data_IF_283831845901
#
_entry.id   IF_283831845901
#
_cell.length_a   1.000
_cell.length_b   1.000
_cell.length_c   1.000
_cell.angle_alpha   90.00
_cell.angle_beta   90.00
_cell.angle_gamma   90.00
#
_symmetry.space_group_name_H-M   'P 1'
#
loop_
_entity.id
_entity.type
_entity.pdbx_description
1 polymer ?
#
# COMPACT_ATOMS: atom_id res chain seq x y z
N UNK A 1 -35.68 -24.57 -16.02
CA UNK A 1 -34.67 -24.84 -16.04
C UNK A 1 -33.79 -23.25 -16.14
N UNK A 2 -33.75 -22.66 -15.11
CA UNK A 2 -32.89 -21.41 -15.06
C UNK A 2 -31.32 -21.65 -14.79
N UNK A 3 -30.89 -21.43 -15.37
CA UNK A 3 -29.02 -21.04 -14.95
C UNK A 3 -29.19 -19.85 -14.15
N UNK A 4 -27.84 -20.31 -13.83
CA UNK A 4 -27.55 -19.20 -12.35
C UNK A 4 -26.98 -18.11 -12.97
N UNK A 5 -27.46 -16.66 -13.09
CA UNK A 5 -26.88 -15.83 -13.43
C UNK A 5 -24.92 -15.65 -12.72
N UNK A 6 -23.82 -15.67 -13.58
CA UNK A 6 -22.59 -15.13 -13.20
C UNK A 6 -22.33 -13.93 -12.31
N UNK A 7 -21.90 -14.28 -11.01
CA UNK A 7 -21.64 -13.05 -10.16
C UNK A 7 -20.93 -12.12 -10.99
N UNK A 8 -21.01 -10.99 -10.41
CA UNK A 8 -20.88 -9.82 -11.28
C UNK A 8 -19.26 -9.45 -10.25
N UNK A 9 -18.48 -9.30 -11.18
CA UNK A 9 -16.46 -8.77 -10.82
C UNK A 9 -16.70 -7.48 -10.37
N UNK A 10 -17.68 -6.46 -10.25
CA UNK A 10 -17.93 -5.03 -9.55
C UNK A 10 -18.28 -5.44 -8.22
N UNK A 11 -18.30 -6.44 -7.63
CA UNK A 11 -18.52 -6.61 -6.42
C UNK A 11 -17.37 -6.05 -5.49
N UNK A 12 -17.38 -4.59 -4.73
CA UNK A 12 -16.42 -4.40 -3.51
C UNK A 12 -17.02 -5.44 -2.90
N UNK A 13 -16.37 -5.84 -1.46
CA UNK A 13 -16.34 -6.80 -0.86
C UNK A 13 -17.64 -5.86 -0.20
N UNK A 14 -18.65 -6.43 0.26
CA UNK A 14 -19.12 -6.11 1.64
C UNK A 14 -18.23 -6.36 2.71
N UNK A 15 -18.44 -5.60 3.13
CA UNK A 15 -17.63 -5.60 5.06
C UNK A 15 -18.39 -6.60 5.80
N UNK A 16 -17.85 -7.78 5.71
CA UNK A 16 -18.83 -8.87 6.69
C UNK A 16 -18.75 -8.35 8.06
N UNK A 17 -19.63 -9.10 8.34
CA UNK A 17 -20.24 -8.88 9.99
C UNK A 17 -19.23 -8.73 10.96
N UNK A 18 -18.11 -9.53 10.71
CA UNK A 18 -16.45 -9.88 11.73
C UNK A 18 -15.52 -8.58 11.14
N UNK A 19 -16.17 -7.59 10.21
CA UNK A 19 -14.77 -6.55 10.67
C UNK A 19 -15.17 -5.51 11.62
N UNK A 20 -16.34 -5.70 12.30
CA UNK A 20 -16.19 -4.81 13.24
C UNK A 20 -15.50 -4.53 14.61
N UNK A 21 -14.94 -5.48 14.82
CA UNK A 21 -13.56 -5.39 15.98
C UNK A 21 -12.55 -5.81 15.20
N UNK A 22 -11.83 -5.31 14.32
CA UNK A 22 -10.87 -6.23 14.09
C UNK A 22 -9.86 -5.58 15.15
N UNK A 23 -9.12 -6.43 16.02
CA UNK A 23 -8.09 -6.33 17.12
C UNK A 23 -6.98 -5.37 16.59
N UNK A 24 -6.30 -5.80 15.28
CA UNK A 24 -5.34 -4.84 14.85
C UNK A 24 -5.59 -4.26 13.17
N UNK A 25 -5.70 -3.26 12.54
CA UNK A 25 -5.37 -2.18 11.53
C UNK A 25 -3.59 -2.36 11.01
N UNK A 26 -4.07 -2.98 9.82
CA UNK A 26 -2.55 -1.58 9.44
C UNK A 26 -2.48 -1.46 8.10
N UNK A 27 -2.18 -0.67 8.52
CA UNK A 27 -2.04 0.69 7.26
C UNK A 27 -0.85 0.65 6.67
N UNK A 28 -1.24 0.31 4.81
CA UNK A 28 0.24 0.52 3.93
C UNK A 28 -0.37 1.38 3.32
N UNK A 29 0.63 2.35 3.24
CA UNK A 29 1.13 3.67 2.70
C UNK A 29 2.27 3.60 1.53
N UNK A 30 2.16 4.27 0.00
CA UNK A 30 3.04 4.44 -0.72
C UNK A 30 2.41 5.76 -0.63
N UNK A 31 4.48 6.29 -0.78
CA UNK A 31 4.37 7.60 -1.33
C UNK A 31 6.43 8.02 -2.48
N UNK A 32 6.01 9.15 -2.76
CA UNK A 32 7.23 9.97 -2.99
C UNK A 32 7.83 10.85 -2.09
N UNK A 33 9.31 10.44 -2.34
CA UNK A 33 10.20 11.22 -1.21
C UNK A 33 10.47 12.69 -1.95
N UNK A 34 9.90 12.58 -2.78
CA UNK A 34 9.77 14.29 -3.73
C UNK A 34 8.97 15.36 -3.08
N UNK A 35 7.66 14.10 -2.48
CA UNK A 35 6.84 15.50 -1.78
C UNK A 35 6.73 15.46 -0.26
N UNK A 36 7.78 14.55 0.18
CA UNK A 36 8.02 15.33 1.60
C UNK A 36 7.83 14.05 2.70
N UNK A 37 8.09 13.87 3.44
CA UNK A 37 7.90 12.76 4.36
C UNK A 37 6.93 11.90 4.48
N UNK A 38 6.44 10.81 4.94
CA UNK A 38 5.24 10.66 5.51
C UNK A 38 5.08 11.45 7.14
N UNK A 39 3.47 12.10 7.10
CA UNK A 39 2.84 12.52 8.35
C UNK A 39 2.09 11.15 8.78
N UNK A 40 1.68 10.60 9.65
CA UNK A 40 0.87 9.92 10.66
C UNK A 40 -0.39 10.82 10.45
N UNK A 41 -1.75 9.62 10.02
CA UNK A 41 -3.04 10.29 9.92
C UNK A 41 -3.25 10.83 11.84
N UNK A 42 -3.07 12.10 12.26
CA UNK A 42 -3.78 12.63 13.31
C UNK A 42 -5.28 12.03 13.48
N UNK A 43 -5.46 10.85 13.81
CA UNK A 43 -6.46 9.75 13.62
C UNK A 43 -7.28 10.17 15.61
N UNK A 44 -8.17 10.77 15.98
CA UNK A 44 -8.36 11.26 17.43
C UNK A 44 -8.27 9.82 18.12
N UNK A 45 -7.49 9.43 18.76
CA UNK A 45 -8.10 8.83 20.23
C UNK A 45 -7.58 6.50 19.89
N UNK A 46 -6.99 6.70 19.11
CA UNK A 46 -6.33 4.86 18.99
C UNK A 46 -4.65 5.42 18.85
N UNK A 47 -4.36 4.35 19.57
CA UNK A 47 -2.45 4.73 19.93
C UNK A 47 -2.18 3.64 18.33
N UNK A 48 -1.19 4.64 18.00
CA UNK A 48 -0.31 4.21 16.85
C UNK A 48 0.88 3.38 17.80
N UNK A 49 0.71 1.93 17.22
CA UNK A 49 1.76 1.17 18.06
C UNK A 49 2.88 1.13 17.19
N UNK A 50 3.05 1.43 16.37
CA UNK A 50 4.40 1.26 15.16
C UNK A 50 4.25 1.65 13.85
N UNK A 51 5.17 2.65 13.41
CA UNK A 51 5.38 2.96 12.03
C UNK A 51 6.63 2.52 11.41
N UNK A 52 6.68 1.62 10.71
CA UNK A 52 7.75 1.17 9.85
C UNK A 52 7.86 1.65 8.01
N UNK A 53 8.90 1.99 8.61
CA UNK A 53 9.31 2.99 7.35
C UNK A 53 10.55 2.66 6.24
N UNK A 54 10.33 2.34 4.93
CA UNK A 54 11.16 2.10 4.16
C UNK A 54 11.43 2.51 3.07
N UNK A 55 12.38 3.02 2.71
CA UNK A 55 13.41 3.41 1.32
C UNK A 55 13.49 2.42 0.47
N UNK A 56 13.15 2.25 -0.97
CA UNK A 56 12.86 1.44 -1.73
C UNK A 56 13.64 2.19 -2.90
N UNK A 57 14.56 3.13 -2.88
CA UNK A 57 14.96 3.77 -4.32
C UNK A 57 16.51 2.67 -4.60
N UNK A 58 17.16 2.53 -3.66
CA UNK A 58 17.79 1.49 -4.06
C UNK A 58 17.51 0.02 -5.32
N UNK A 59 16.25 0.03 -5.08
CA UNK A 59 15.85 -1.07 -5.65
C UNK A 59 15.51 -1.04 -7.34
N UNK A 60 15.37 -1.46 -8.27
CA UNK A 60 15.37 -1.82 -9.35
C UNK A 60 14.46 -0.86 -10.26
N UNK A 61 14.85 -0.23 -11.06
CA UNK A 61 14.05 0.75 -11.27
C UNK A 61 12.81 0.07 -12.78
N UNK A 62 11.72 0.47 -12.83
CA UNK A 62 11.15 -0.10 -13.89
C UNK A 62 11.87 0.84 -15.77
N UNK A 63 11.46 0.05 -16.56
CA UNK A 63 12.08 0.79 -18.10
C UNK A 63 11.26 2.13 -18.16
N UNK A 64 12.05 3.21 -18.59
CA UNK A 64 11.56 4.24 -19.17
C UNK A 64 10.11 4.61 -19.76
N UNK A 65 9.97 3.48 -20.63
CA UNK A 65 8.87 2.94 -21.33
C UNK A 65 8.08 3.11 -20.64
N UNK A 66 8.01 1.74 -19.81
CA UNK A 66 6.88 1.06 -18.81
C UNK A 66 6.85 2.76 -17.76
N UNK A 67 7.57 2.78 -17.60
CA UNK A 67 6.98 4.03 -16.24
C UNK A 67 6.01 5.12 -17.10
N UNK A 68 6.38 5.23 -18.21
CA UNK A 68 5.58 6.86 -18.88
C UNK A 68 4.03 6.21 -18.83
N UNK A 69 3.65 4.99 -18.75
CA UNK A 69 2.44 4.45 -19.65
C UNK A 69 1.58 3.91 -18.34
N UNK A 70 2.95 3.19 -17.49
CA UNK A 70 1.59 2.35 -16.18
C UNK A 70 2.65 2.83 -14.89
N UNK A 71 1.60 2.62 -13.93
CA UNK A 71 2.21 2.56 -12.84
C UNK A 71 2.12 1.67 -11.41
N UNK A 72 2.11 1.09 -10.46
CA UNK A 72 2.89 0.51 -9.90
C UNK A 72 1.27 -0.52 -9.56
N UNK A 73 0.09 0.32 -9.83
CA UNK A 73 -1.02 -0.58 -9.76
C UNK A 73 -1.45 -1.51 -11.14
N UNK A 74 -0.26 -1.48 -11.80
CA UNK A 74 -0.68 -2.25 -13.11
C UNK A 74 0.31 -3.66 -13.22
N UNK A 75 -0.53 -4.67 -13.35
CA UNK A 75 0.28 -6.24 -13.25
C UNK A 75 1.29 -6.55 -13.41
N UNK A 76 1.63 -6.31 -15.03
CA UNK A 76 2.83 -5.78 -15.83
C UNK A 76 3.95 -5.27 -15.00
N UNK A 77 3.49 -4.22 -14.56
CA UNK A 77 4.54 -3.49 -13.58
C UNK A 77 4.90 -4.36 -12.02
N UNK A 78 3.83 -4.74 -12.12
CA UNK A 78 4.35 -5.65 -10.63
C UNK A 78 4.96 -6.69 -10.89
N UNK A 79 4.79 -7.48 -11.45
CA UNK A 79 5.57 -8.87 -12.08
C UNK A 79 6.90 -8.80 -12.57
N UNK A 80 6.99 -7.33 -13.50
CA UNK A 80 8.21 -6.82 -14.07
C UNK A 80 8.68 -6.92 -12.33
N UNK A 81 8.66 -5.66 -11.59
CA UNK A 81 9.42 -5.06 -10.42
C UNK A 81 9.98 -6.63 -9.41
N UNK A 82 8.65 -7.64 -9.45
CA UNK A 82 8.90 -8.59 -8.43
C UNK A 82 9.67 -9.87 -8.80
N UNK A 83 9.95 -9.85 -10.40
CA UNK A 83 10.77 -10.89 -10.97
C UNK A 83 12.32 -10.66 -10.66
N UNK A 84 12.63 -9.45 -10.11
CA UNK A 84 13.74 -8.71 -10.04
C UNK A 84 14.04 -9.59 -8.48
N UNK A 85 15.15 -10.24 -7.97
CA UNK A 85 15.73 -11.20 -6.90
C UNK A 85 15.35 -10.36 -5.97
N UNK A 86 15.98 -8.80 -5.81
CA UNK A 86 16.64 -8.27 -4.70
C UNK A 86 14.76 -7.13 -3.97
N UNK A 87 14.21 -7.58 -4.97
CA UNK A 87 12.88 -6.69 -4.76
C UNK A 87 12.00 -8.23 -3.96
N UNK A 88 12.04 -9.36 -4.71
CA UNK A 88 11.44 -10.14 -3.92
C UNK A 88 11.84 -10.32 -2.23
N UNK A 89 13.33 -10.09 -2.51
CA UNK A 89 13.93 -9.94 -0.72
C UNK A 89 13.87 -9.30 -0.16
N UNK A 90 13.55 -7.85 -0.37
CA UNK A 90 12.85 -6.78 0.51
C UNK A 90 11.43 -7.10 1.00
N UNK A 91 10.71 -7.86 0.05
CA UNK A 91 9.42 -7.82 0.44
C UNK A 91 9.52 -8.85 1.66
N UNK A 92 10.15 -10.09 1.48
CA UNK A 92 10.05 -10.69 2.36
C UNK A 92 10.70 -10.55 4.00
N UNK A 93 11.81 -9.25 3.44
CA UNK A 93 12.35 -8.70 4.59
C UNK A 93 11.30 -7.82 5.43
N UNK A 94 10.48 -6.67 4.36
CA UNK A 94 9.22 -6.33 4.98
C UNK A 94 8.03 -7.04 5.88
N UNK A 95 7.43 -8.21 5.12
CA UNK A 95 6.85 -8.92 5.41
C UNK A 95 7.33 -9.38 6.73
N UNK A 96 8.77 -10.27 6.76
CA UNK A 96 8.95 -10.74 8.32
C UNK A 96 9.18 -9.52 9.52
N UNK A 97 9.11 -8.35 9.11
CA UNK A 97 9.28 -7.12 10.31
C UNK A 97 7.86 -7.00 10.78
N UNK A 98 6.77 -6.66 9.58
CA UNK A 98 5.41 -6.60 9.73
C UNK A 98 4.81 -7.78 10.63
N UNK A 99 5.49 -8.87 10.53
CA UNK A 99 5.25 -10.03 11.48
C UNK A 99 5.46 -9.71 12.77
N UNK A 100 6.67 -9.39 13.19
CA UNK A 100 7.30 -9.04 14.05
C UNK A 100 6.88 -8.26 15.19
N UNK A 101 6.36 -6.43 13.90
CA UNK A 101 5.46 -6.01 14.82
C UNK A 101 4.04 -6.16 15.57
N UNK A 102 3.48 -7.24 14.75
CA UNK A 102 2.06 -8.03 15.21
C UNK A 102 2.39 -8.68 16.84
N UNK A 103 3.52 -9.58 16.20
CA UNK A 103 3.92 -10.55 17.83
C UNK A 103 3.94 -9.59 18.78
N UNK A 104 4.59 -8.39 19.10
CA UNK A 104 4.75 -7.52 19.57
C UNK A 104 3.92 -6.57 20.11
N UNK A 105 2.88 -7.09 19.69
CA UNK A 105 1.38 -6.49 20.13
C UNK A 105 0.70 -6.83 21.13
N UNK A 106 0.39 -6.18 22.48
CA UNK A 106 -0.25 -7.40 23.46
C UNK A 106 -1.53 -7.96 22.80
N UNK A 107 -1.87 -8.99 23.89
CA UNK A 107 -2.76 -9.96 23.18
C UNK A 107 -4.59 -9.42 23.65
N UNK A 108 -4.35 -8.34 24.64
CA UNK A 108 -5.64 -8.22 25.48
C UNK A 108 -5.83 -6.48 24.93
N UNK A 109 -5.12 -6.08 24.08
CA UNK A 109 -5.80 -4.59 23.62
C UNK A 109 -6.33 -5.07 22.15
N UNK A 110 -7.29 -4.18 21.99
CA UNK A 110 -8.05 -4.26 20.62
C UNK A 110 -7.74 -2.62 20.68
N UNK A 111 -7.74 -2.07 19.12
CA UNK A 111 -7.76 -1.50 17.81
C UNK A 111 -6.23 -0.86 17.93
N UNK A 112 -5.46 -1.67 18.18
CA UNK A 112 -3.99 -1.46 17.37
C UNK A 112 -4.08 -0.94 16.23
N UNK A 113 -3.17 0.02 16.11
CA UNK A 113 -2.68 0.86 14.71
C UNK A 113 -1.25 0.47 14.34
N UNK A 114 -0.50 -0.22 13.14
CA UNK A 114 0.30 -0.43 12.70
C UNK A 114 0.74 0.43 10.72
N UNK A 115 1.63 1.52 10.88
CA UNK A 115 1.84 2.00 9.77
C UNK A 115 2.70 1.19 9.24
N UNK A 116 2.67 1.15 8.03
CA UNK A 116 4.06 -0.10 7.04
C UNK A 116 3.54 1.39 5.34
N UNK A 117 4.88 1.94 5.63
CA UNK A 117 5.20 3.12 4.52
C UNK A 117 6.58 2.71 3.67
N UNK A 118 5.69 2.82 2.42
CA UNK A 118 7.32 2.31 1.80
C UNK A 118 7.04 3.65 1.08
N UNK A 119 8.33 4.23 0.35
CA UNK A 119 8.59 5.41 -0.49
C UNK A 119 9.66 5.23 -1.59
N UNK A 120 9.25 5.33 -2.69
CA UNK A 120 10.26 5.62 -3.68
C UNK A 120 10.35 7.13 -4.44
N UNK A 121 11.07 7.22 -5.75
CA UNK A 121 11.32 8.73 -5.68
C UNK A 121 10.22 9.63 -5.96
N UNK A 122 8.89 9.29 -6.93
CA UNK A 122 7.98 10.13 -7.13
C UNK A 122 6.47 9.61 -6.82
N UNK A 123 6.82 8.01 -5.89
CA UNK A 123 5.59 7.38 -5.29
C UNK A 123 4.23 6.84 -6.31
N UNK A 124 4.96 6.85 -7.59
CA UNK A 124 4.20 6.23 -8.44
C UNK A 124 4.62 4.72 -9.17
N UNK A 125 5.50 4.07 -9.04
CA UNK A 125 6.13 3.01 -9.58
C UNK A 125 6.37 1.93 -8.70
N UNK A 126 7.62 1.65 -7.73
CA UNK A 126 8.25 0.95 -7.01
C UNK A 126 7.32 0.97 -5.88
N UNK A 127 6.85 1.73 -5.53
CA UNK A 127 6.53 1.96 -3.86
C UNK A 127 4.99 1.97 -3.94
N UNK A 128 4.55 2.01 -4.96
CA UNK A 128 2.90 1.20 -5.05
C UNK A 128 2.46 -0.09 -5.45
N UNK A 129 3.22 -0.71 -6.13
CA UNK A 129 3.85 -2.16 -6.58
C UNK A 129 3.97 -2.59 -5.14
N UNK A 130 5.21 -2.21 -4.49
CA UNK A 130 5.35 -3.16 -2.99
C UNK A 130 3.99 -3.16 -2.33
N UNK A 131 3.84 -2.22 -2.08
CA UNK A 131 2.42 -1.98 -1.42
C UNK A 131 1.06 -2.50 -1.80
N UNK A 132 0.77 -2.43 -3.10
CA UNK A 132 -0.05 -3.91 -3.25
C UNK A 132 0.23 -5.47 -3.48
N UNK A 133 1.25 -5.61 -3.54
CA UNK A 133 1.51 -6.95 -3.61
C UNK A 133 1.88 -7.54 -1.68
N UNK A 134 2.70 -6.52 -1.18
CA UNK A 134 2.06 -7.04 0.41
C UNK A 134 1.12 -6.67 1.16
N UNK A 135 0.03 -6.11 0.26
CA UNK A 135 -1.57 -6.01 0.55
C UNK A 135 -1.98 -7.53 0.55
N UNK A 136 -1.65 -8.02 -0.44
CA UNK A 136 -2.18 -9.43 -1.05
C UNK A 136 -1.90 -10.29 0.33
N UNK A 137 -0.75 -10.09 1.14
CA UNK A 137 -0.35 -11.13 1.90
C UNK A 137 -1.85 -10.99 3.20
N UNK A 138 -2.11 -12.06 3.82
CA UNK A 138 -2.69 -12.61 5.18
C UNK A 138 -2.17 -11.68 6.04
N UNK A 139 -1.84 -11.36 7.31
CA UNK A 139 -1.55 -10.64 8.35
C UNK A 139 -2.49 -10.80 9.37
N UNK A 140 -2.00 -11.62 10.67
CA UNK A 140 -2.30 -12.10 11.84
C UNK A 140 -1.96 -11.94 13.10
N UNK A 141 -2.68 -11.61 14.30
CA UNK A 141 -2.63 -11.10 15.28
C UNK A 141 -2.48 -12.32 16.38
N UNK A 142 -1.79 -12.33 17.38
CA UNK A 142 -2.16 -13.78 18.67
C UNK A 142 -3.42 -13.16 19.42
N UNK A 143 -4.27 -13.67 19.90
CA UNK A 143 -4.71 -13.46 20.60
C UNK A 143 -5.50 -14.29 22.02
N UNK A 144 -5.97 -13.88 22.91
CA UNK A 144 -6.59 -15.13 23.66
C UNK A 144 -7.29 -16.19 23.58
N UNK A 145 -8.06 -16.08 22.12
CA UNK A 145 -8.59 -17.14 21.86
C UNK A 145 -8.06 -17.40 20.90
N UNK A 146 -6.69 -17.52 20.22
CA UNK A 146 -5.84 -18.08 19.20
C UNK A 146 -5.50 -16.38 18.36
N UNK A 147 -5.70 -16.78 17.12
CA UNK A 147 -5.36 -15.89 15.84
C UNK A 147 -6.66 -15.46 15.24
N UNK A 148 -6.34 -13.46 14.87
CA UNK A 148 -6.85 -13.02 14.62
C UNK A 148 -6.78 -12.44 13.17
N UNK A 149 -7.08 -12.62 12.10
CA UNK A 149 -6.61 -11.74 11.21
C UNK A 149 -7.35 -10.32 10.94
N UNK A 150 -5.95 -9.45 10.71
CA UNK A 150 -5.71 -7.62 10.96
C UNK A 150 -6.57 -7.72 9.68
N UNK A 151 -7.25 -6.20 9.75
CA UNK A 151 -7.79 -5.54 9.13
C UNK A 151 -6.84 -4.59 8.04
N UNK A 152 -6.87 -4.64 6.74
CA UNK A 152 -5.76 -3.83 5.97
C UNK A 152 -6.12 -2.37 5.23
N UNK A 153 -5.60 -2.04 5.06
CA UNK A 153 -6.42 -0.31 4.77
C UNK A 153 -5.09 0.10 3.72
N UNK A 154 -4.81 0.19 2.31
CA UNK A 154 -3.64 0.90 1.59
C UNK A 154 -4.19 2.31 0.96
N UNK A 155 -2.98 3.01 1.15
CA UNK A 155 -2.96 4.11 0.39
C UNK A 155 -1.75 4.20 -0.11
N UNK A 156 -2.01 5.22 -1.48
CA UNK A 156 -1.48 5.43 -2.35
C UNK A 156 -1.31 7.42 -2.38
N UNK A 157 -0.45 7.84 -1.42
CA UNK A 157 -0.58 9.46 -1.17
C UNK A 157 -0.10 10.00 -3.01
N UNK A 158 0.66 9.86 -4.00
CA UNK A 158 1.26 10.81 -4.86
C UNK A 158 0.82 10.18 -6.56
N UNK A 159 -0.04 8.31 -6.33
CA UNK A 159 -0.12 8.07 -8.02
C UNK A 159 -0.75 8.57 -8.56
N UNK A 160 -1.88 9.68 -7.98
CA UNK A 160 -2.48 10.72 -9.05
C UNK A 160 -2.18 11.78 -9.44
N UNK A 161 -0.72 12.07 -8.87
CA UNK A 161 -0.69 13.39 -8.84
C UNK A 161 0.38 13.36 -10.32
N UNK A 162 0.33 12.98 -11.04
CA UNK A 162 0.91 12.72 -12.25
C UNK A 162 -0.19 13.99 -13.21
N UNK A 163 -1.37 13.55 -13.15
CA UNK A 163 -2.25 14.29 -13.94
C UNK A 163 -2.46 15.38 -13.52
N UNK A 164 -2.01 16.04 -12.53
CA UNK A 164 -1.90 17.87 -12.38
C UNK A 164 -1.23 18.00 -12.77
N UNK A 165 0.21 17.63 -12.54
CA UNK A 165 1.86 18.63 -13.32
C UNK A 165 1.71 18.37 -14.99
N UNK A 166 0.55 16.75 -15.54
CA UNK A 166 0.73 17.30 -17.29
C UNK A 166 -0.18 18.43 -17.39
N UNK A 167 -1.20 18.70 -16.89
CA UNK A 167 -2.05 19.69 -17.38
C UNK A 167 -1.42 21.17 -17.04
N UNK A 168 -0.70 21.22 -15.69
CA UNK A 168 -0.27 22.56 -15.44
C UNK A 168 0.62 23.35 -16.25
N UNK A 169 1.90 21.99 -16.75
CA UNK A 169 2.68 22.35 -17.67
C UNK A 169 2.07 22.39 -18.85
N UNK A 170 1.07 22.04 -19.59
CA UNK A 170 0.35 22.31 -21.15
C UNK A 170 -0.04 23.61 -20.96
N UNK A 171 -0.57 23.78 -19.32
CA UNK A 171 -1.12 25.19 -19.08
C UNK A 171 -0.48 26.49 -19.66
N UNK A 172 0.83 26.03 -19.42
CA UNK A 172 2.11 27.39 -18.97
C UNK A 172 2.89 27.53 -20.17
N UNK A 173 3.03 26.38 -21.03
CA UNK A 173 2.96 26.56 -22.36
C UNK A 173 2.52 27.32 -23.08
N UNK A 174 1.31 26.83 -23.09
CA UNK A 174 0.08 27.61 -23.70
C UNK A 174 -0.20 29.19 -23.56
N UNK A 175 0.03 29.65 -21.96
CA UNK A 175 0.15 31.01 -21.89
C UNK A 175 1.36 31.95 -22.18
N UNK A 176 2.24 31.34 -22.81
CA UNK A 176 3.98 31.82 -22.94
C UNK A 176 4.19 32.57 -24.62
N UNK A 177 2.88 31.71 -25.34
CA UNK A 177 2.75 31.66 -26.54
C UNK A 177 1.77 32.75 -27.05
N UNK A 178 1.02 33.73 -26.34
CA UNK A 178 -0.26 34.58 -26.56
C UNK A 178 0.38 36.19 -25.74
#
# INVERSE_FOLDING_TARGET
>A
MDDPIPSNPNHHPTLEADDVLAICTIHLTSHGHRFGPFTPPKVAGLPVHKILQYDIRSLPNPPKLVRAQQTGLHKSLCEWFFSRPEAAAKMEEVSAAVNAALADLPTSECGAEIHVVVFCEMGKHRSVAFIEELARRPFFVATDSGRQKCGVVVRHRDVARAKHDARSRRQRVDRSEA
#
